data_IF_658290574783
#
_entry.id   IF_658290574783
#
_cell.length_a   1.000
_cell.length_b   1.000
_cell.length_c   1.000
_cell.angle_alpha   90.00
_cell.angle_beta   90.00
_cell.angle_gamma   90.00
#
_symmetry.space_group_name_H-M   'P 1'
#
loop_
_entity.id
_entity.type
_entity.pdbx_description
1 polymer ?
#
# COMPACT_ATOMS: atom_id res chain seq x y z
N UNK A 1 8.91 1.66 22.74
CA UNK A 1 8.52 2.80 22.21
C UNK A 1 9.41 3.39 21.83
N UNK A 2 9.59 3.71 20.33
CA UNK A 2 10.90 4.24 19.33
C UNK A 2 10.29 5.89 20.56
N UNK A 3 11.31 6.49 20.78
CA UNK A 3 12.04 7.94 21.40
C UNK A 3 12.19 8.79 19.88
N UNK A 4 11.28 9.80 19.36
CA UNK A 4 11.72 10.52 18.47
C UNK A 4 12.59 11.28 18.66
N UNK A 5 12.77 11.86 19.94
CA UNK A 5 13.69 13.01 20.10
C UNK A 5 15.26 12.21 20.34
N UNK A 6 15.55 10.92 20.32
CA UNK A 6 16.41 10.33 20.14
C UNK A 6 16.63 9.78 19.04
N UNK A 7 15.77 9.10 18.24
CA UNK A 7 16.25 9.50 16.81
C UNK A 7 16.58 11.19 15.90
N UNK A 8 16.33 11.93 16.62
CA UNK A 8 17.01 13.25 16.01
C UNK A 8 18.05 13.81 16.39
N UNK A 9 18.61 13.21 17.80
CA UNK A 9 19.89 13.03 18.07
C UNK A 9 20.56 12.02 17.77
N UNK A 10 20.38 10.78 16.92
CA UNK A 10 21.42 9.98 16.15
C UNK A 10 21.62 10.67 14.41
N UNK A 11 19.68 11.33 14.47
CA UNK A 11 20.63 12.35 12.79
C UNK A 11 21.50 13.33 12.71
N UNK A 12 21.08 13.75 13.99
CA UNK A 12 22.04 15.34 14.23
C UNK A 12 23.48 14.76 14.34
N UNK A 13 23.89 13.75 14.93
CA UNK A 13 25.18 12.83 14.77
C UNK A 13 25.80 12.96 13.56
N UNK A 14 24.94 12.40 12.61
CA UNK A 14 25.49 11.87 10.74
C UNK A 14 25.68 13.42 10.58
N UNK A 15 24.99 14.76 10.76
CA UNK A 15 25.37 15.82 10.25
C UNK A 15 26.77 16.39 11.69
N UNK A 16 27.11 15.98 12.45
CA UNK A 16 28.04 16.52 12.66
C UNK A 16 29.71 16.06 12.77
N UNK A 17 30.25 17.02 13.14
CA UNK A 17 32.01 16.90 12.96
C UNK A 17 32.19 15.45 13.56
N UNK A 18 32.75 14.47 13.09
CA UNK A 18 32.96 13.42 13.87
C UNK A 18 34.89 13.29 14.57
N UNK A 19 34.37 14.17 15.42
CA UNK A 19 35.63 14.37 16.62
C UNK A 19 35.43 13.05 17.64
N UNK A 20 36.45 12.82 17.59
CA UNK A 20 36.92 11.60 18.89
C UNK A 20 36.02 11.46 20.03
N UNK A 21 35.73 12.64 20.52
CA UNK A 21 34.22 13.09 21.76
C UNK A 21 33.52 12.90 20.54
N UNK A 22 32.93 13.28 19.89
CA UNK A 22 31.42 12.98 18.62
C UNK A 22 31.64 11.31 18.21
N UNK A 23 32.18 10.62 18.25
CA UNK A 23 32.63 9.55 18.10
C UNK A 23 32.24 8.92 19.22
N UNK A 24 33.14 8.91 20.58
CA UNK A 24 32.21 8.12 21.51
C UNK A 24 31.06 8.87 21.99
N UNK A 25 30.58 9.92 21.59
CA UNK A 25 28.82 10.01 21.67
C UNK A 25 27.65 8.98 21.05
N UNK A 26 28.73 8.88 20.16
CA UNK A 26 27.79 8.32 18.86
C UNK A 26 27.97 6.65 19.10
N UNK A 27 29.07 6.08 19.67
CA UNK A 27 28.78 4.72 20.41
C UNK A 27 28.32 4.65 21.93
N UNK A 28 27.72 5.60 22.27
CA UNK A 28 27.10 5.60 23.59
C UNK A 28 25.55 5.56 22.83
N UNK A 29 25.59 6.63 21.90
CA UNK A 29 24.24 6.18 21.58
C UNK A 29 23.54 4.65 20.47
N UNK A 30 24.76 3.93 19.99
CA UNK A 30 24.51 2.80 19.55
C UNK A 30 24.37 2.22 20.79
N UNK A 31 25.39 1.65 21.76
CA UNK A 31 25.36 1.26 23.07
C UNK A 31 23.75 1.11 23.61
N UNK A 32 22.87 2.08 23.77
CA UNK A 32 21.48 2.30 24.03
C UNK A 32 20.74 1.81 22.69
N UNK A 33 20.84 1.58 21.88
CA UNK A 33 20.27 0.71 20.81
C UNK A 33 20.55 -1.09 21.29
N UNK A 34 21.92 -1.63 20.62
CA UNK A 34 21.84 -3.02 21.27
C UNK A 34 22.61 -3.35 21.99
N UNK A 35 22.79 -2.66 23.23
CA UNK A 35 23.48 -2.94 24.48
C UNK A 35 24.94 -3.88 24.06
N UNK A 36 25.59 -3.75 22.87
CA UNK A 36 26.81 -4.13 22.60
C UNK A 36 27.76 -3.44 23.68
N UNK A 37 28.63 -3.59 24.64
CA UNK A 37 29.15 -3.62 25.66
C UNK A 37 30.71 -3.36 24.97
N UNK A 38 30.94 -4.75 24.09
CA UNK A 38 32.35 -4.93 23.55
C UNK A 38 32.39 -3.91 22.35
N UNK A 39 31.56 -3.38 21.96
CA UNK A 39 31.93 -2.54 20.32
C UNK A 39 31.77 -1.04 21.16
N UNK A 40 31.11 -1.03 21.81
CA UNK A 40 31.50 0.38 22.39
C UNK A 40 33.11 0.65 23.48
N UNK A 41 33.62 -0.37 23.86
CA UNK A 41 34.71 -0.07 24.31
C UNK A 41 35.99 -0.33 23.39
N UNK A 42 35.72 -1.15 22.38
CA UNK A 42 36.72 -1.19 21.10
C UNK A 42 36.55 0.43 20.75
N UNK A 43 35.39 1.04 20.14
CA UNK A 43 35.18 2.78 19.50
C UNK A 43 35.92 3.43 20.37
N UNK A 44 36.23 3.24 21.84
CA UNK A 44 36.32 4.44 23.14
C UNK A 44 37.85 4.50 22.79
N UNK A 45 38.29 3.02 22.83
CA UNK A 45 39.89 2.68 22.37
C UNK A 45 40.35 3.61 21.35
N UNK A 46 39.72 2.78 20.47
CA UNK A 46 40.21 3.74 18.99
C UNK A 46 39.00 4.91 17.83
N UNK A 47 38.66 5.19 18.37
CA UNK A 47 37.53 6.61 18.10
C UNK A 47 37.76 6.28 16.56
N UNK A 48 38.42 6.93 15.43
CA UNK A 48 38.88 7.19 14.87
C UNK A 48 38.87 6.14 13.66
N UNK A 49 39.94 5.11 13.54
CA UNK A 49 40.21 3.91 13.27
C UNK A 49 38.55 3.42 13.49
N UNK A 50 37.54 3.30 13.97
CA UNK A 50 35.94 3.14 13.90
C UNK A 50 35.33 3.85 13.31
N UNK A 51 35.39 4.76 13.13
CA UNK A 51 34.37 5.76 12.72
C UNK A 51 33.35 4.94 12.02
N UNK A 52 34.17 4.67 11.04
CA UNK A 52 33.22 3.71 9.44
C UNK A 52 32.46 2.83 9.79
N UNK A 53 33.05 1.45 10.86
CA UNK A 53 32.19 1.04 11.36
C UNK A 53 31.17 1.75 12.00
N UNK A 54 30.89 2.50 13.36
CA UNK A 54 29.98 3.09 13.98
C UNK A 54 29.38 3.61 13.12
N UNK A 55 29.45 3.99 12.18
CA UNK A 55 28.69 5.25 11.25
C UNK A 55 27.66 3.67 10.24
N UNK A 56 28.33 2.79 9.66
CA UNK A 56 27.51 1.78 9.65
C UNK A 56 26.22 0.94 10.43
N UNK A 57 26.94 1.25 11.87
CA UNK A 57 26.02 0.26 13.08
C UNK A 57 24.65 1.16 13.11
N UNK A 58 25.23 2.66 13.13
CA UNK A 58 24.10 3.65 13.39
C UNK A 58 23.49 3.79 12.16
N UNK A 59 23.83 3.91 11.10
CA UNK A 59 22.81 3.62 9.80
C UNK A 59 21.70 2.82 9.73
N UNK A 60 22.26 1.39 9.61
CA UNK A 60 21.14 0.36 10.27
C UNK A 60 19.77 0.90 10.89
N UNK A 61 20.27 1.34 12.25
CA UNK A 61 19.47 1.56 13.53
C UNK A 61 18.42 3.00 12.84
N UNK A 62 19.20 3.61 12.16
CA UNK A 62 18.76 4.65 11.41
C UNK A 62 17.63 4.58 11.04
N UNK A 63 17.79 3.83 9.72
CA UNK A 63 16.86 3.34 8.93
C UNK A 63 15.54 2.93 9.28
N UNK A 64 14.92 1.75 10.35
CA UNK A 64 14.08 1.35 10.64
C UNK A 64 13.51 2.56 11.64
N UNK A 65 13.97 3.33 12.67
CA UNK A 65 13.98 4.33 13.43
C UNK A 65 12.93 5.83 12.50
N UNK A 66 13.33 5.85 11.60
CA UNK A 66 13.25 6.94 10.97
C UNK A 66 11.29 6.52 10.09
N UNK A 67 11.02 5.04 10.18
CA UNK A 67 9.77 4.39 10.01
C UNK A 67 9.27 4.17 11.68
N UNK A 68 9.58 4.63 12.55
CA UNK A 68 8.78 4.86 13.69
C UNK A 68 8.82 3.04 14.63
N UNK A 69 9.72 2.63 13.81
CA UNK A 69 10.23 1.01 14.66
C UNK A 69 10.71 1.02 15.57
N UNK A 70 10.93 0.36 16.73
CA UNK A 70 12.11 -0.44 17.43
C UNK A 70 12.65 -1.50 17.08
N UNK A 71 13.68 -1.95 17.51
CA UNK A 71 14.68 -2.90 17.36
C UNK A 71 13.75 -4.50 17.75
N UNK A 72 12.87 -4.32 18.26
CA UNK A 72 11.97 -5.86 18.73
C UNK A 72 11.01 -5.89 17.50
N UNK A 73 10.06 -4.53 16.89
CA UNK A 73 9.84 -4.32 15.84
C UNK A 73 10.10 -5.03 14.43
N UNK A 74 11.25 -4.58 14.45
CA UNK A 74 12.05 -5.02 13.33
C UNK A 74 12.41 -6.75 13.33
N UNK A 75 12.46 -6.96 14.36
CA UNK A 75 12.43 -8.63 14.85
C UNK A 75 10.91 -9.29 14.42
N UNK A 76 9.86 -8.62 15.20
CA UNK A 76 8.50 -9.29 14.55
C UNK A 76 8.43 -9.18 13.15
N UNK A 77 9.03 -7.65 12.64
CA UNK A 77 8.86 -7.49 11.10
C UNK A 77 9.15 -8.92 10.27
N UNK A 78 10.75 -9.04 10.53
CA UNK A 78 11.45 -10.22 10.14
C UNK A 78 11.15 -11.31 10.13
N UNK A 79 10.29 -11.61 11.01
CA UNK A 79 9.29 -13.04 11.43
C UNK A 79 8.53 -13.56 10.84
N UNK A 80 8.03 -12.20 10.30
CA UNK A 80 6.25 -12.17 9.41
C UNK A 80 6.99 -12.06 7.68
N UNK A 81 7.36 -11.00 7.64
CA UNK A 81 7.56 -11.22 6.24
C UNK A 81 8.62 -11.85 5.46
N UNK A 82 9.56 -12.77 6.26
CA UNK A 82 11.08 -13.44 5.94
C UNK A 82 9.67 -14.66 5.17
N UNK A 83 9.27 -15.53 5.87
CA UNK A 83 8.64 -17.02 5.57
C UNK A 83 7.93 -16.74 4.01
N UNK A 84 7.18 -15.19 4.08
CA UNK A 84 6.06 -14.94 3.27
C UNK A 84 6.70 -15.16 1.70
N UNK A 85 8.17 -13.80 1.72
CA UNK A 85 9.07 -13.74 0.66
C UNK A 85 9.89 -15.31 0.19
N UNK A 86 9.96 -16.21 1.16
CA UNK A 86 10.77 -17.25 0.80
C UNK A 86 9.71 -18.02 0.03
N UNK A 87 8.02 -18.25 1.12
CA UNK A 87 7.15 -18.92 0.02
C UNK A 87 7.36 -18.54 -1.27
N UNK A 88 7.19 -17.32 -1.76
CA UNK A 88 6.66 -17.01 -2.94
C UNK A 88 7.70 -17.06 -3.91
N UNK A 89 9.04 -17.11 -3.61
CA UNK A 89 10.62 -17.34 -4.15
C UNK A 89 10.41 -18.75 -4.31
N UNK A 90 10.30 -20.15 -3.55
CA UNK A 90 9.75 -21.13 -3.38
C UNK A 90 9.08 -21.41 -4.82
N UNK A 91 7.42 -20.89 -4.80
CA UNK A 91 6.52 -21.51 -5.94
C UNK A 91 7.10 -20.97 -6.78
N UNK A 92 7.43 -19.73 -7.01
CA UNK A 92 8.30 -19.41 -8.28
C UNK A 92 9.16 -20.16 -8.94
N UNK A 93 10.16 -20.91 -8.23
CA UNK A 93 11.19 -21.35 -8.49
C UNK A 93 11.03 -22.98 -8.72
N UNK A 94 9.72 -23.54 -8.11
CA UNK A 94 9.14 -24.88 -8.74
C UNK A 94 8.88 -24.85 -9.89
N UNK A 95 7.69 -23.40 -9.95
CA UNK A 95 7.04 -23.06 -11.64
C UNK A 95 8.03 -22.86 -12.44
N UNK A 96 9.05 -22.52 -12.08
CA UNK A 96 10.42 -22.08 -12.96
C UNK A 96 10.65 -23.62 -13.47
N UNK A 97 11.45 -24.35 -12.64
CA UNK A 97 11.79 -25.83 -13.43
C UNK A 97 10.75 -26.51 -14.56
N UNK A 98 9.21 -26.67 -13.85
CA UNK A 98 8.05 -26.77 -14.90
C UNK A 98 7.84 -25.95 -15.86
N UNK A 99 8.76 -25.17 -15.57
CA UNK A 99 7.84 -23.54 -17.24
C UNK A 99 9.14 -23.56 -18.11
N UNK A 100 10.52 -24.03 -17.48
CA UNK A 100 12.01 -24.15 -18.93
C UNK A 100 10.87 -25.11 -20.35
N UNK A 101 9.94 -25.41 -20.22
CA UNK A 101 9.04 -25.63 -21.27
C UNK A 101 8.94 -24.43 -21.91
N UNK A 102 8.02 -23.75 -21.25
CA UNK A 102 7.38 -22.89 -21.84
C UNK A 102 6.90 -21.34 -21.50
N UNK A 103 7.40 -21.09 -20.00
CA UNK A 103 7.49 -19.19 -19.68
C UNK A 103 7.45 -18.85 -18.30
N UNK A 104 8.37 -18.39 -18.58
CA UNK A 104 8.51 -17.36 -16.68
C UNK A 104 7.27 -17.02 -15.92
N UNK A 105 7.27 -16.76 -14.98
CA UNK A 105 6.16 -16.67 -13.68
C UNK A 105 6.15 -15.99 -12.83
N UNK A 106 5.09 -15.13 -12.47
CA UNK A 106 5.26 -14.30 -10.70
C UNK A 106 4.08 -14.90 -10.12
N UNK A 107 4.09 -14.18 -8.89
CA UNK A 107 3.52 -14.81 -7.98
C UNK A 107 2.18 -13.35 -7.66
N UNK A 108 1.20 -13.73 -7.15
CA UNK A 108 -0.51 -12.71 -7.72
C UNK A 108 -1.04 -13.39 -6.48
N UNK A 109 -1.78 -12.80 -5.65
CA UNK A 109 -2.88 -12.41 -4.68
C UNK A 109 -4.51 -12.93 -4.83
N UNK A 110 -4.58 -14.08 -4.17
CA UNK A 110 -5.81 -14.09 -3.95
C UNK A 110 -7.01 -13.81 -3.54
N UNK A 111 -5.99 -12.83 -2.27
CA UNK A 111 -6.89 -12.05 -0.95
C UNK A 111 -7.34 -10.15 -1.21
N UNK A 112 -8.66 -10.00 -1.01
CA UNK A 112 -9.16 -8.70 -1.05
C UNK A 112 -7.92 -7.46 -0.94
N UNK A 113 -7.60 -7.80 0.53
CA UNK A 113 -6.94 -6.88 1.29
C UNK A 113 -5.18 -7.12 0.76
N UNK A 114 -5.10 -5.93 0.28
CA UNK A 114 -4.09 -5.22 -0.73
C UNK A 114 -2.11 -5.09 0.03
N UNK A 115 -2.95 -4.62 1.33
CA UNK A 115 -1.78 -3.93 2.16
C UNK A 115 -1.22 -5.00 3.18
N UNK A 116 -1.59 -6.52 2.84
CA UNK A 116 -0.91 -7.35 3.87
C UNK A 116 -0.45 -8.37 3.03
N UNK A 117 0.88 -8.11 2.86
CA UNK A 117 1.59 -9.70 2.85
C UNK A 117 1.07 -11.28 2.91
N UNK A 118 0.31 -12.31 2.62
CA UNK A 118 0.14 -13.51 3.23
C UNK A 118 -0.09 -14.81 2.36
N UNK A 119 0.06 -15.85 2.97
CA UNK A 119 0.89 -16.90 2.45
C UNK A 119 -0.66 -17.09 1.44
N UNK A 120 -1.84 -17.33 1.53
CA UNK A 120 -2.93 -17.00 0.42
C UNK A 120 -3.08 -16.43 -0.97
N UNK A 121 -1.94 -15.20 -0.59
CA UNK A 121 -1.13 -14.43 -1.60
C UNK A 121 -0.14 -14.99 -2.44
N UNK A 122 0.04 -16.02 -2.93
CA UNK A 122 1.36 -16.13 -3.43
C UNK A 122 0.88 -17.85 -4.42
N UNK A 123 0.29 -17.01 -5.62
CA UNK A 123 -0.09 -17.59 -6.63
C UNK A 123 0.97 -17.77 -7.79
N UNK A 124 1.99 -18.76 -7.95
CA UNK A 124 2.86 -18.63 -9.52
C UNK A 124 1.59 -18.68 -10.65
N UNK A 125 1.68 -17.54 -11.69
CA UNK A 125 1.00 -17.15 -12.66
C UNK A 125 1.85 -16.77 -13.97
N UNK A 126 1.90 -18.09 -14.95
CA UNK A 126 2.67 -17.64 -15.96
C UNK A 126 2.44 -16.52 -16.84
N UNK A 127 2.81 -16.44 -18.30
CA UNK A 127 2.74 -15.55 -19.58
C UNK A 127 0.86 -15.89 -19.71
N UNK A 128 0.37 -15.82 -19.99
CA UNK A 128 -1.70 -15.66 -20.72
C UNK A 128 -0.97 -16.44 -22.18
N UNK A 129 -1.95 -17.58 -22.89
CA UNK A 129 -1.05 -18.10 -24.50
C UNK A 129 -1.63 -16.94 -25.03
N UNK A 130 -2.16 -16.07 -24.82
CA UNK A 130 -2.59 -15.26 -26.00
C UNK A 130 -2.09 -13.62 -25.72
N UNK A 131 -0.78 -13.46 -24.99
CA UNK A 131 -0.34 -12.50 -24.59
C UNK A 131 0.57 -11.61 -25.39
N UNK A 132 0.77 -12.05 -26.47
CA UNK A 132 1.95 -11.59 -27.75
C UNK A 132 0.70 -10.70 -28.74
N UNK A 133 -0.53 -10.70 -28.45
CA UNK A 133 -2.16 -10.28 -29.07
C UNK A 133 -2.17 -9.41 -28.83
N UNK A 134 -2.21 -9.32 -26.96
CA UNK A 134 -2.63 -8.12 -26.41
C UNK A 134 -2.15 -6.77 -26.80
N UNK A 135 -2.93 -5.77 -26.63
CA UNK A 135 -2.05 -4.30 -26.85
C UNK A 135 -0.72 -4.21 -25.85
N UNK A 136 0.17 -3.40 -26.44
CA UNK A 136 1.30 -3.01 -25.69
C UNK A 136 1.55 -2.51 -24.68
N UNK A 137 -0.01 -1.88 -23.92
CA UNK A 137 0.62 -1.30 -22.87
C UNK A 137 0.24 -2.27 -22.06
N UNK A 138 -0.62 -3.52 -22.09
CA UNK A 138 -1.04 -4.39 -21.59
C UNK A 138 0.18 -5.06 -21.82
N UNK A 139 0.93 -5.93 -22.56
CA UNK A 139 2.31 -6.35 -22.89
C UNK A 139 3.26 -5.95 -21.83
N UNK A 140 3.38 -4.63 -21.58
CA UNK A 140 4.14 -3.57 -20.92
C UNK A 140 4.39 -4.16 -19.48
N UNK A 141 3.02 -4.12 -19.10
CA UNK A 141 2.53 -4.49 -17.47
C UNK A 141 3.80 -5.69 -17.13
N UNK A 142 3.50 -6.81 -18.04
CA UNK A 142 3.92 -7.68 -17.68
C UNK A 142 5.32 -8.07 -17.07
N UNK A 143 5.74 -7.15 -18.32
CA UNK A 143 7.27 -7.03 -18.43
C UNK A 143 8.06 -6.50 -17.56
N UNK A 144 7.32 -5.00 -16.85
CA UNK A 144 7.94 -4.82 -15.69
C UNK A 144 7.68 -5.04 -14.83
N UNK A 145 6.39 -5.33 -14.47
CA UNK A 145 6.15 -6.80 -13.11
C UNK A 145 7.19 -7.69 -13.32
N UNK A 146 7.71 -8.71 -14.20
CA UNK A 146 9.03 -9.53 -14.34
C UNK A 146 10.17 -8.88 -14.12
N UNK A 147 10.66 -7.67 -14.03
CA UNK A 147 11.80 -6.96 -14.08
C UNK A 147 11.94 -6.60 -12.64
N UNK A 148 10.38 -5.64 -11.76
CA UNK A 148 9.86 -5.69 -10.16
C UNK A 148 10.77 -7.01 -9.40
N UNK A 149 10.12 -8.22 -9.60
CA UNK A 149 10.20 -9.67 -9.34
C UNK A 149 11.60 -9.72 -9.04
N UNK A 150 12.52 -9.64 -10.37
CA UNK A 150 13.90 -10.03 -10.29
C UNK A 150 14.48 -8.87 -9.19
N UNK A 151 14.29 -7.66 -8.92
CA UNK A 151 14.25 -7.38 -7.87
C UNK A 151 14.50 -7.73 -6.89
N UNK A 152 12.97 -7.92 -6.25
CA UNK A 152 12.90 -8.52 -5.14
C UNK A 152 13.60 -9.48 -4.80
N UNK A 153 13.31 -10.59 -5.57
CA UNK A 153 14.68 -11.57 -5.19
C UNK A 153 15.74 -11.34 -5.44
N UNK A 154 16.47 -10.36 -5.80
CA UNK A 154 18.02 -10.02 -5.57
C UNK A 154 18.28 -9.54 -4.33
N UNK A 155 16.94 -8.41 -3.79
CA UNK A 155 17.50 -8.46 -2.44
C UNK A 155 16.45 -8.88 -1.17
N UNK A 156 15.67 -10.04 -1.46
CA UNK A 156 15.75 -11.05 -0.37
C UNK A 156 17.17 -12.24 -0.53
N UNK A 157 17.28 -12.15 -1.82
CA UNK A 157 18.16 -13.45 -1.41
C UNK A 157 19.66 -12.84 -1.15
N UNK A 158 19.98 -11.21 -1.38
CA UNK A 158 21.13 -10.44 -0.42
C UNK A 158 20.85 -10.71 0.78
N UNK A 159 19.14 -10.51 1.81
CA UNK A 159 19.16 -10.61 2.92
C UNK A 159 19.47 -11.62 3.89
N UNK A 160 19.80 -13.22 2.95
CA UNK A 160 20.00 -14.68 3.38
C UNK A 160 21.65 -14.05 3.75
N UNK A 161 22.51 -13.38 3.21
CA UNK A 161 23.66 -13.45 3.60
C UNK A 161 23.65 -12.98 5.54
N UNK A 162 23.16 -11.95 5.89
CA UNK A 162 23.06 -11.71 7.10
C UNK A 162 22.15 -12.48 8.15
N UNK A 163 22.60 -12.55 9.94
CA UNK A 163 22.06 -12.89 10.37
C UNK A 163 20.85 -12.30 11.03
N UNK A 164 21.55 -10.62 11.47
CA UNK A 164 20.64 -10.22 12.57
C UNK A 164 19.36 -9.67 11.88
N UNK A 165 18.61 -9.46 12.01
CA UNK A 165 17.04 -8.67 11.66
C UNK A 165 17.13 -7.18 11.29
N UNK A 166 18.26 -6.59 12.38
CA UNK A 166 18.57 -4.97 11.82
C UNK A 166 19.87 -4.85 10.69
N UNK A 167 20.48 -6.03 9.83
CA UNK A 167 21.11 -5.63 8.89
C UNK A 167 20.26 -6.16 7.62
N UNK A 168 19.32 -7.07 7.97
CA UNK A 168 18.35 -7.08 7.13
C UNK A 168 16.94 -6.61 6.61
N UNK A 169 16.89 -5.56 7.85
CA UNK A 169 15.69 -4.87 7.51
C UNK A 169 15.45 -3.57 6.44
N UNK A 170 16.60 -3.30 5.39
CA UNK A 170 16.65 -2.57 4.96
C UNK A 170 15.67 -3.41 3.32
N UNK A 171 17.15 -4.54 3.22
CA UNK A 171 17.11 -4.89 2.09
C UNK A 171 15.46 -5.90 1.82
N UNK A 172 14.86 -6.66 3.29
CA UNK A 172 13.65 -7.08 3.67
C UNK A 172 12.25 -6.21 3.32
N UNK A 173 12.29 -4.59 3.71
CA UNK A 173 11.73 -3.76 3.52
C UNK A 173 11.75 -3.51 2.02
N UNK A 174 12.93 -3.18 1.65
CA UNK A 174 12.61 -3.10 0.22
C UNK A 174 11.91 -3.81 -0.42
N UNK A 175 11.86 -5.03 -0.66
CA UNK A 175 11.42 -6.78 -1.02
C UNK A 175 10.26 -6.66 -0.58
N UNK A 176 9.96 -6.31 0.47
CA UNK A 176 8.80 -6.22 1.09
C UNK A 176 7.61 -5.59 0.12
N UNK A 177 8.07 -3.90 -0.06
CA UNK A 177 7.39 -2.83 -0.29
C UNK A 177 7.58 -2.98 -1.90
N UNK A 178 8.08 -3.69 -2.62
CA UNK A 178 8.01 -3.76 -4.36
C UNK A 178 6.99 -4.93 -4.15
N UNK A 179 7.49 -5.97 -3.14
CA UNK A 179 6.73 -7.20 -3.57
C UNK A 179 5.08 -6.44 -3.22
N UNK A 180 4.42 -6.10 -2.22
CA UNK A 180 3.26 -5.08 -2.28
C UNK A 180 2.87 -4.49 -3.47
N UNK A 181 3.74 -3.73 -4.11
CA UNK A 181 3.45 -2.83 -4.88
C UNK A 181 3.11 -3.84 -6.76
N UNK A 182 3.98 -4.81 -6.75
CA UNK A 182 3.26 -6.04 -7.24
C UNK A 182 2.25 -6.45 -7.87
N UNK A 183 1.90 -6.73 -5.90
CA UNK A 183 0.70 -7.42 -6.12
C UNK A 183 -0.34 -6.34 -6.38
N UNK A 184 -0.41 -5.37 -6.30
CA UNK A 184 -1.70 -4.01 -6.32
C UNK A 184 -1.30 -3.88 -7.49
N UNK A 185 -0.51 -3.98 -8.29
CA UNK A 185 -0.89 -3.63 -9.79
C UNK A 185 -1.16 -4.80 -10.34
N UNK A 186 -1.24 -6.38 -10.18
CA UNK A 186 -1.81 -7.18 -10.57
C UNK A 186 -2.96 -7.12 -10.34
N UNK A 187 -3.59 -7.11 -9.37
CA UNK A 187 -4.92 -7.03 -8.40
C UNK A 187 -5.55 -5.80 -9.51
N UNK A 188 -5.22 -4.70 -9.52
CA UNK A 188 -5.86 -3.20 -9.85
C UNK A 188 -6.35 -3.74 -11.53
N UNK A 189 -4.78 -4.23 -11.99
CA UNK A 189 -5.35 -4.51 -13.14
C UNK A 189 -6.04 -5.75 -13.87
N UNK A 190 -6.29 -7.19 -12.85
CA UNK A 190 -7.68 -7.90 -13.14
C UNK A 190 -8.41 -7.29 -13.08
N UNK A 191 -9.09 -6.12 -12.27
CA UNK A 191 -10.28 -5.77 -12.34
C UNK A 191 -10.92 -4.85 -13.59
N UNK A 192 -9.77 -3.98 -13.85
CA UNK A 192 -9.62 -3.38 -15.02
C UNK A 192 -9.75 -3.79 -16.13
N UNK A 193 -8.93 -5.12 -16.28
CA UNK A 193 -9.53 -6.13 -17.19
C UNK A 193 -10.47 -6.68 -17.58
N UNK A 194 -11.13 -7.22 -15.88
CA UNK A 194 -12.31 -7.64 -15.85
C UNK A 194 -13.94 -6.90 -16.42
N UNK A 195 -13.25 -5.28 -15.60
CA UNK A 195 -14.44 -4.29 -16.15
C UNK A 195 -14.55 -4.09 -17.55
N UNK A 196 -13.12 -4.14 -18.34
CA UNK A 196 -13.55 -4.35 -19.91
C UNK A 196 -14.21 -4.93 -20.22
N UNK A 197 -13.92 -6.55 -20.28
CA UNK A 197 -14.24 -7.58 -20.18
C UNK A 197 -16.00 -7.46 -20.03
N UNK A 198 -16.59 -6.93 -18.78
CA UNK A 198 -17.83 -6.77 -18.51
C UNK A 198 -18.52 -6.09 -19.70
N UNK A 199 -17.93 -4.96 -19.96
CA UNK A 199 -18.43 -4.07 -21.35
C UNK A 199 -18.68 -4.76 -22.56
N UNK A 200 -17.95 -5.48 -22.69
CA UNK A 200 -17.94 -6.39 -23.53
C UNK A 200 -18.92 -7.53 -24.09
N UNK A 201 -19.26 -8.43 -22.83
CA UNK A 201 -19.88 -9.39 -23.10
C UNK A 201 -21.48 -8.86 -22.65
N UNK A 202 -21.88 -7.54 -22.17
CA UNK A 202 -23.01 -6.50 -22.25
C UNK A 202 -23.37 -6.01 -23.44
N UNK A 203 -22.36 -6.04 -24.37
CA UNK A 203 -22.68 -5.33 -25.72
C UNK A 203 -23.91 -5.93 -26.44
N UNK A 204 -25.07 -5.59 -26.86
CA UNK A 204 -26.16 -6.40 -27.30
C UNK A 204 -25.97 -6.24 -29.13
N UNK A 205 -26.48 -6.82 -29.64
CA UNK A 205 -26.10 -7.20 -31.13
C UNK A 205 -26.68 -6.21 -31.99
N UNK A 206 -26.34 -4.88 -32.33
CA UNK A 206 -27.20 -3.64 -32.62
C UNK A 206 -26.67 -2.51 -32.69
N UNK A 207 -25.69 -2.05 -31.45
CA UNK A 207 -24.36 -1.44 -31.09
C UNK A 207 -23.19 -1.36 -32.03
N UNK A 208 -23.35 -2.12 -33.13
CA UNK A 208 -22.34 -2.25 -34.28
C UNK A 208 -22.00 -1.46 -35.20
N UNK A 209 -23.33 -0.50 -35.35
CA UNK A 209 -23.52 0.50 -36.23
C UNK A 209 -23.66 0.91 -36.09
N UNK A 210 -22.92 2.03 -34.99
CA UNK A 210 -22.23 3.25 -34.29
C UNK A 210 -20.76 2.29 -33.91
N UNK A 211 -20.09 1.79 -34.81
CA UNK A 211 -18.80 1.90 -35.10
C UNK A 211 -18.25 3.88 -35.30
N UNK A 212 -17.76 4.17 -34.28
CA UNK A 212 -16.77 5.65 -34.88
C UNK A 212 -15.96 4.53 -36.06
N UNK A 213 -16.01 5.41 -37.26
CA UNK A 213 -15.09 5.24 -38.16
C UNK A 213 -13.92 5.79 -37.23
N UNK A 214 -12.84 5.08 -37.80
CA UNK A 214 -11.45 5.36 -37.45
C UNK A 214 -11.15 6.86 -37.54
N UNK A 215 -11.68 7.69 -36.24
CA UNK A 215 -10.94 8.79 -35.82
C UNK A 215 -9.73 8.03 -35.17
N UNK A 216 -9.08 8.24 -35.41
CA UNK A 216 -7.47 8.22 -34.42
C UNK A 216 -8.07 8.98 -32.78
N UNK A 217 -7.87 7.89 -32.18
CA UNK A 217 -8.26 8.08 -30.55
C UNK A 217 -7.42 9.54 -30.49
N UNK A 218 -8.59 10.17 -29.53
CA UNK A 218 -8.12 11.46 -28.67
C UNK A 218 -7.64 10.79 -27.48
N UNK A 219 -6.37 10.77 -27.45
CA UNK A 219 -5.83 10.08 -26.53
C UNK A 219 -6.57 9.13 -25.71
N UNK A 220 -6.67 7.78 -25.24
CA UNK A 220 -7.72 6.97 -24.56
C UNK A 220 -6.32 7.73 -22.94
N UNK A 221 -7.62 7.69 -22.27
CA UNK A 221 -6.76 8.16 -20.60
C UNK A 221 -5.94 6.59 -20.36
N UNK A 222 -5.23 6.37 -19.99
CA UNK A 222 -3.90 5.13 -19.48
C UNK A 222 -4.53 4.98 -18.09
N UNK A 223 -4.15 3.87 -17.55
CA UNK A 223 -3.98 3.02 -16.35
C UNK A 223 -3.15 4.02 -15.45
N UNK A 224 -1.99 4.39 -16.43
CA UNK A 224 -0.98 5.42 -15.41
C UNK A 224 -1.37 6.98 -15.16
N UNK A 225 -2.41 7.24 -16.14
CA UNK A 225 -3.20 8.69 -16.07
C UNK A 225 -3.71 8.41 -14.98
N UNK A 226 -4.31 7.90 -15.21
CA UNK A 226 -5.20 7.18 -13.59
C UNK A 226 -5.00 7.28 -12.66
N UNK A 227 -3.69 6.07 -12.17
CA UNK A 227 -2.76 6.26 -11.03
C UNK A 227 -2.11 7.39 -10.29
N UNK A 228 -1.58 8.23 -11.48
CA UNK A 228 -0.99 9.63 -11.19
C UNK A 228 -1.92 10.31 -10.03
N UNK A 229 -3.29 10.33 -11.28
CA UNK A 229 -4.63 11.08 -10.80
C UNK A 229 -4.37 10.66 -9.22
N UNK A 230 -4.98 9.83 -8.49
CA UNK A 230 -5.44 9.07 -7.36
C UNK A 230 -4.42 9.22 -6.92
N UNK A 231 -3.27 8.76 -6.96
CA UNK A 231 -1.70 9.36 -6.36
C UNK A 231 -1.77 10.67 -6.12
N UNK A 232 -1.67 12.04 -6.91
CA UNK A 232 -1.71 13.20 -6.44
C UNK A 232 -3.00 13.86 -6.04
N UNK A 233 -4.45 13.67 -5.93
CA UNK A 233 -5.25 13.45 -4.97
C UNK A 233 -4.80 13.35 -3.36
N UNK A 234 -4.34 12.08 -3.17
CA UNK A 234 -4.47 11.69 -1.90
C UNK A 234 -3.20 12.22 -1.11
N UNK A 235 -2.44 12.61 -2.05
CA UNK A 235 -0.92 13.25 -1.17
C UNK A 235 -1.23 14.77 -1.33
N UNK A 236 -2.29 15.25 -1.88
CA UNK A 236 -2.25 17.07 -1.72
C UNK A 236 -3.55 17.34 -0.88
N UNK A 237 -4.58 16.61 -0.89
CA UNK A 237 -6.11 16.93 -0.38
C UNK A 237 -5.68 17.36 1.04
N UNK A 238 -5.30 16.55 1.61
CA UNK A 238 -4.88 17.69 3.37
C UNK A 238 -4.35 18.41 3.31
N UNK A 239 -3.72 18.49 2.53
CA UNK A 239 -3.12 19.96 2.56
C UNK A 239 -3.91 21.15 1.57
N UNK A 240 -4.54 20.35 0.86
CA UNK A 240 -5.63 21.28 0.72
C UNK A 240 -6.88 21.78 1.41
N UNK A 241 -6.82 21.59 2.33
CA UNK A 241 -8.04 21.35 2.83
C UNK A 241 -7.05 21.83 4.36
N UNK A 242 -5.73 21.63 4.69
CA UNK A 242 -5.42 22.79 5.59
C UNK A 242 -4.79 24.21 5.08
N UNK A 243 -4.76 24.37 3.98
CA UNK A 243 -4.91 25.86 3.24
C UNK A 243 -5.79 26.38 3.24
N UNK A 244 -7.38 25.47 2.79
CA UNK A 244 -8.28 26.12 2.92
C UNK A 244 -8.64 26.54 4.20
N UNK A 245 -8.80 25.79 5.14
CA UNK A 245 -8.82 26.27 7.22
C UNK A 245 -7.94 27.98 7.18
N UNK A 246 -6.69 27.57 6.83
CA UNK A 246 -5.83 28.27 7.24
C UNK A 246 -6.20 29.93 6.87
N UNK A 247 -7.08 29.99 5.73
CA UNK A 247 -7.42 31.37 5.08
C UNK A 247 -6.25 31.78 4.36
N UNK A 248 -5.70 30.78 3.66
CA UNK A 248 -4.69 31.21 1.96
C UNK A 248 -4.95 31.11 1.27
N UNK A 249 -6.14 31.96 0.52
CA UNK A 249 -6.87 31.83 -0.52
C UNK A 249 -6.23 31.24 -1.61
N UNK A 250 -4.90 32.36 -2.04
CA UNK A 250 -4.37 32.11 -3.32
C UNK A 250 -3.59 30.79 -3.86
N UNK A 251 -2.99 30.16 -2.29
CA UNK A 251 -2.27 28.76 -2.82
C UNK A 251 -3.28 27.83 -2.42
N UNK A 252 -4.11 27.87 -1.94
CA UNK A 252 -5.57 27.01 -1.59
C UNK A 252 -5.71 26.86 -3.63
N UNK A 253 -6.63 27.85 -4.04
CA UNK A 253 -7.16 28.02 -5.26
C UNK A 253 -6.51 27.40 -6.28
N UNK A 254 -4.93 28.14 -6.46
CA UNK A 254 -4.27 27.15 -7.53
C UNK A 254 -3.87 25.79 -7.15
N UNK A 255 -3.98 24.65 -6.10
CA UNK A 255 -4.28 23.47 -5.73
C UNK A 255 -5.22 23.25 -5.94
N UNK A 256 -6.56 23.78 -5.54
CA UNK A 256 -7.64 23.06 -5.82
C UNK A 256 -7.94 23.10 -7.65
N UNK A 257 -7.58 24.08 -7.81
CA UNK A 257 -7.31 23.90 -9.71
C UNK A 257 -6.91 22.56 -10.22
N UNK A 258 -5.59 22.25 -9.40
CA UNK A 258 -5.04 20.68 -10.24
C UNK A 258 -5.46 19.89 -9.43
N UNK A 259 -6.14 19.56 -8.54
CA UNK A 259 -7.05 18.52 -7.84
C UNK A 259 -8.14 18.61 -8.42
N UNK A 260 -8.82 19.10 -8.90
CA UNK A 260 -10.13 19.07 -10.18
C UNK A 260 -9.84 18.77 -11.38
N UNK A 261 -8.87 19.16 -11.97
CA UNK A 261 -8.41 18.76 -13.38
C UNK A 261 -7.99 17.00 -13.20
N UNK A 262 -7.47 16.62 -11.78
CA UNK A 262 -7.08 14.92 -12.01
C UNK A 262 -8.85 14.25 -11.46
N UNK A 263 -9.31 15.06 -10.66
CA UNK A 263 -10.84 14.48 -10.42
C UNK A 263 -11.60 14.48 -11.52
N UNK A 264 -11.61 15.37 -12.24
CA UNK A 264 -12.00 15.30 -13.86
C UNK A 264 -11.57 13.86 -14.72
N UNK A 265 -9.66 14.18 -14.48
CA UNK A 265 -9.65 13.03 -15.22
C UNK A 265 -10.39 11.58 -15.14
N UNK A 266 -10.19 11.36 -13.37
CA UNK A 266 -11.05 10.04 -12.74
C UNK A 266 -12.51 10.09 -13.06
N UNK A 267 -13.35 11.26 -13.12
CA UNK A 267 -14.32 11.35 -13.80
C UNK A 267 -15.00 10.91 -15.33
N UNK A 268 -14.28 11.27 -16.45
CA UNK A 268 -13.89 10.94 -17.62
C UNK A 268 -13.58 9.70 -17.92
N UNK A 269 -12.76 9.23 -17.42
CA UNK A 269 -11.84 8.02 -16.80
C UNK A 269 -12.78 6.89 -16.66
N UNK A 270 -14.60 7.15 -16.28
CA UNK A 270 -15.28 6.58 -15.79
C UNK A 270 -14.48 5.49 -14.20
N UNK A 271 -13.61 6.20 -13.60
CA UNK A 271 -12.75 5.30 -12.39
C UNK A 271 -13.29 5.09 -11.24
N UNK A 272 -13.65 4.51 -10.63
CA UNK A 272 -14.13 4.17 -9.34
C UNK A 272 -12.82 5.35 -8.37
N UNK A 273 -13.70 6.34 -7.63
CA UNK A 273 -13.24 6.88 -6.04
C UNK A 273 -13.95 6.55 -4.95
N UNK A 274 -12.84 6.41 -3.96
CA UNK A 274 -13.54 5.66 -2.90
C UNK A 274 -14.52 7.31 -2.00
N UNK A 275 -14.89 6.13 -1.24
CA UNK A 275 -15.95 7.05 -0.21
C UNK A 275 -15.56 8.47 0.38
N UNK A 276 -14.55 7.69 1.35
CA UNK A 276 -13.29 8.24 2.25
C UNK A 276 -12.71 9.58 1.36
N UNK A 277 -12.32 9.66 -0.26
CA UNK A 277 -12.03 10.07 -0.57
C UNK A 277 -12.64 11.45 -1.26
N UNK A 278 -14.16 10.96 -1.81
CA UNK A 278 -15.36 11.88 -1.97
C UNK A 278 -15.35 12.61 -1.02
N UNK A 279 -15.82 12.01 0.50
CA UNK A 279 -15.45 12.91 1.76
C UNK A 279 -14.64 13.60 1.56
N UNK A 280 -13.50 13.88 1.61
CA UNK A 280 -12.18 14.67 1.79
C UNK A 280 -12.32 15.40 0.71
N UNK A 281 -12.87 15.25 -0.44
CA UNK A 281 -13.01 16.25 -1.80
C UNK A 281 -14.13 17.35 -1.26
N UNK A 282 -15.53 17.06 -1.33
CA UNK A 282 -16.30 17.86 -0.49
C UNK A 282 -16.11 18.87 0.78
N UNK A 283 -15.25 18.55 1.76
CA UNK A 283 -14.27 18.83 2.81
C UNK A 283 -13.73 19.82 2.00
N UNK A 284 -12.63 20.04 0.81
CA UNK A 284 -12.00 20.74 0.23
C UNK A 284 -12.67 21.61 -0.64
N UNK A 285 -14.10 21.97 -1.06
CA UNK A 285 -14.97 22.51 -1.24
C UNK A 285 -15.04 22.25 -3.29
N UNK A 286 -14.50 21.22 -3.31
CA UNK A 286 -14.94 20.49 -4.60
C UNK A 286 -15.83 19.29 -4.68
N UNK A 287 -17.01 19.92 -5.13
CA UNK A 287 -18.22 18.97 -5.66
C UNK A 287 -18.45 17.92 -6.80
N UNK A 288 -18.43 17.11 -6.61
CA UNK A 288 -18.70 15.97 -7.81
C UNK A 288 -20.27 15.78 -7.78
N UNK A 289 -20.55 16.58 -9.59
CA UNK A 289 -22.07 16.00 -9.83
C UNK A 289 -22.13 14.31 -10.26
N UNK A 290 -22.44 13.70 -9.37
CA UNK A 290 -22.76 12.17 -9.69
C UNK A 290 -23.78 12.65 -10.52
N UNK A 291 -23.44 11.56 -12.13
CA UNK A 291 -24.72 11.13 -12.43
C UNK A 291 -25.26 9.70 -11.69
N UNK A 292 -26.57 10.01 -11.54
CA UNK A 292 -27.51 9.48 -10.98
C UNK A 292 -27.59 7.68 -11.74
N UNK A 293 -27.33 6.80 -11.42
CA UNK A 293 -27.70 5.63 -11.55
C UNK A 293 -29.12 5.23 -11.23
N UNK A 294 -30.10 5.49 -12.34
CA UNK A 294 -31.20 5.05 -13.16
C UNK A 294 -31.37 3.53 -12.86
N UNK A 295 -31.50 2.95 -11.93
CA UNK A 295 -32.21 1.37 -12.18
C UNK A 295 -33.30 1.11 -10.77
N UNK A 296 -34.34 1.51 -11.44
CA UNK A 296 -35.76 1.54 -10.27
C UNK A 296 -35.23 -0.25 -9.51
N UNK A 297 -36.18 -0.21 -8.25
CA UNK A 297 -36.87 -1.36 -7.80
C UNK A 297 -37.44 -0.36 -6.82
N UNK A 298 -38.69 -0.97 -6.61
CA UNK A 298 -39.72 -0.59 -6.13
C UNK A 298 -40.20 -0.71 -4.50
N UNK A 299 -40.45 0.73 -4.10
CA UNK A 299 -41.52 0.80 -3.35
C UNK A 299 -42.44 -0.25 -3.22
N UNK A 300 -42.86 -1.14 -1.70
CA UNK A 300 -44.09 -1.16 -1.43
C UNK A 300 -44.83 0.33 -0.52
N UNK A 301 -45.76 0.59 -1.18
CA UNK A 301 -46.92 1.54 -0.26
C UNK A 301 -46.97 1.27 1.10
N UNK A 302 -46.89 2.34 1.79
CA UNK A 302 -47.95 2.17 3.07
C UNK A 302 -48.74 2.03 3.18
N UNK A 303 -49.72 1.27 4.69
CA UNK A 303 -50.68 1.37 5.10
C UNK A 303 -50.51 1.65 6.84
N UNK A 304 -50.86 3.04 7.13
CA UNK A 304 -51.85 2.98 8.02
C UNK A 304 -52.10 2.41 9.50
N UNK A 305 -52.25 3.57 10.80
CA UNK A 305 -52.30 3.45 12.02
C UNK A 305 -53.47 2.95 12.05
N UNK A 306 -53.96 1.84 13.52
CA UNK A 306 -55.26 1.42 14.12
C UNK A 306 -54.53 1.30 15.90
N UNK A 307 -55.22 2.02 15.97
CA UNK A 307 -55.32 2.39 17.49
C UNK A 307 -56.08 1.22 18.38
N UNK A 308 -55.90 0.91 19.62
CA UNK A 308 -56.64 0.25 20.56
C UNK A 308 -55.55 -0.61 21.96
N UNK A 309 -55.17 0.13 23.00
CA UNK A 309 -55.45 0.46 24.05
C UNK A 309 -56.47 -0.59 24.75
N UNK A 310 -56.33 -0.96 26.19
CA UNK A 310 -56.81 -1.35 27.07
C UNK A 310 -56.19 -2.83 27.44
N UNK A 311 -55.66 -3.42 28.56
CA UNK A 311 -55.42 -3.12 29.59
C UNK A 311 -54.83 -4.27 31.18
N UNK A 312 -53.89 -3.24 31.70
CA UNK A 312 -54.27 -3.92 33.15
C UNK A 312 -54.57 -5.09 33.12
N UNK A 313 -53.57 -5.81 34.16
CA UNK A 313 -53.20 -6.17 35.60
C UNK A 313 -52.90 -7.08 35.97
N UNK A 314 -51.62 -7.67 36.59
CA UNK A 314 -51.39 -7.05 38.27
C UNK A 314 -49.65 -7.19 38.89
N UNK A 315 -49.45 -6.96 39.73
CA UNK A 315 -48.22 -7.01 40.40
C UNK A 315 -48.55 -7.95 41.62
N UNK A 316 -48.08 -9.19 42.11
CA UNK A 316 -47.38 -9.54 43.40
C UNK A 316 -47.09 -10.91 43.96
N UNK A 317 -45.67 -11.16 44.21
CA UNK A 317 -45.14 -11.87 44.80
C UNK A 317 -46.13 -12.31 46.37
N UNK A 318 -46.31 -13.62 46.77
CA UNK A 318 -44.98 -13.98 47.94
C UNK A 318 -44.79 -15.04 47.85
N UNK A 319 -42.87 -15.42 48.73
CA UNK A 319 -42.95 -16.50 49.65
C UNK A 319 -43.91 -17.81 49.48
N UNK A 320 -42.75 -19.00 49.64
CA UNK A 320 -42.59 -20.29 50.79
C UNK A 320 -41.68 -21.36 50.44
N UNK A 321 -40.62 -21.62 51.19
CA UNK A 321 -39.90 -22.28 52.14
C UNK A 321 -39.90 -23.57 51.69
N UNK A 322 -38.95 -24.34 51.64
CA UNK A 322 -38.65 -25.71 52.46
C UNK A 322 -38.55 -27.18 51.53
N UNK A 323 -37.82 -28.09 51.50
CA UNK A 323 -37.53 -29.32 51.44
C UNK A 323 -36.93 -29.80 50.07
N UNK A 324 -35.89 -30.56 49.82
CA UNK A 324 -34.76 -31.60 50.70
C UNK A 324 -33.43 -31.55 49.70
#
# INVERSE_FOLDING_TARGET
>A
MNDPKFTEKLKKWFDSEHTDANIREGALLLLQMNNNRHLYQLINFDPQGKLELLKYELQKHLNYRIEGMTIDDVRNYDKAVTPVLQTAIDKTSEADQIAKQLAPHLPVVESENLDSIVPSAIVAKGKRADHDQLPENIQAIWENNCALWKKIKEHFEACKAYDMSCDRYEGLHAADEDFKRMLLTLKEEYYAYKQAMDVYDHAQPGDAEKQPAEEQPEAAITSKQIGNARSYITKNIDQLIGLTEAGNTDKADALRAKVNERVQLLITAKAEITADTIAKLQQAGITMEQQASADGEEQPESAEEEVTDEGEADTASPEATSAE
#
